data_IF_949231628921
#
_entry.id   IF_949231628921
#
_cell.length_a   1.000
_cell.length_b   1.000
_cell.length_c   1.000
_cell.angle_alpha   90.00
_cell.angle_beta   90.00
_cell.angle_gamma   90.00
#
_symmetry.space_group_name_H-M   'P 1'
#
loop_
_entity.id
_entity.type
_entity.pdbx_description
1 polymer ?
#
# COMPACT_ATOMS: atom_id res chain seq x y z
N UNK A 1 -7.76 7.54 5.41
CA UNK A 1 -7.91 8.91 5.81
C UNK A 1 -7.70 9.00 7.09
N UNK A 2 -6.67 9.34 7.47
CA UNK A 2 -6.32 10.38 8.72
C UNK A 2 -6.95 11.82 9.26
N UNK A 3 -7.94 12.13 9.69
CA UNK A 3 -8.23 12.82 10.19
C UNK A 3 -7.71 13.55 11.15
N UNK A 4 -7.34 14.76 11.33
CA UNK A 4 -6.04 15.81 11.96
C UNK A 4 -6.65 17.04 12.50
N UNK A 5 -7.55 16.29 13.90
CA UNK A 5 -8.38 17.38 14.04
C UNK A 5 -6.93 18.48 14.83
N UNK A 6 -6.89 19.83 14.65
CA UNK A 6 -6.81 20.88 15.40
C UNK A 6 -7.19 21.69 15.84
N UNK A 7 -7.69 22.41 17.04
CA UNK A 7 -8.12 23.08 17.94
C UNK A 7 -6.75 24.24 17.79
N UNK A 8 -7.94 25.44 17.58
CA UNK A 8 -6.87 26.80 17.34
C UNK A 8 -7.09 27.36 18.47
N UNK A 9 -7.06 27.08 20.02
CA UNK A 9 -7.28 28.28 21.10
C UNK A 9 -6.47 28.04 22.59
N UNK A 10 -5.08 27.90 21.96
CA UNK A 10 -3.96 28.15 22.70
C UNK A 10 -3.91 26.70 23.24
N UNK A 11 -3.45 26.07 22.59
CA UNK A 11 -4.23 24.12 22.67
C UNK A 11 -3.73 23.22 22.69
N UNK A 12 -3.96 22.45 23.83
CA UNK A 12 -3.27 20.73 23.95
C UNK A 12 -3.57 20.28 22.41
N UNK A 13 -1.88 20.08 21.59
CA UNK A 13 -1.82 19.24 20.29
C UNK A 13 -2.58 18.23 20.71
N UNK A 14 -3.71 17.41 20.21
CA UNK A 14 -3.93 16.06 20.33
C UNK A 14 -3.93 15.41 19.05
N UNK A 15 -3.06 14.05 19.09
CA UNK A 15 -2.35 13.50 17.95
C UNK A 15 -3.50 12.42 17.92
N UNK A 16 -4.34 11.62 17.06
CA UNK A 16 -4.85 10.37 17.36
C UNK A 16 -4.38 9.18 15.93
N UNK A 17 -3.41 8.21 16.23
CA UNK A 17 -3.19 6.96 15.56
C UNK A 17 -4.37 5.85 15.80
N UNK A 18 -4.54 5.81 14.38
CA UNK A 18 -5.16 4.43 14.27
C UNK A 18 -4.64 3.24 13.41
N UNK A 19 -5.07 1.87 14.54
CA UNK A 19 -4.24 1.08 13.38
C UNK A 19 -5.15 0.36 12.24
N UNK A 20 -7.01 0.37 12.62
CA UNK A 20 -7.27 0.05 11.56
C UNK A 20 -7.87 1.53 11.13
N UNK A 21 -9.50 1.14 10.08
CA UNK A 21 -9.93 1.95 9.71
C UNK A 21 -11.57 2.69 10.40
N UNK A 22 -11.91 2.08 11.55
CA UNK A 22 -12.73 2.66 12.47
C UNK A 22 -11.77 2.83 13.56
N UNK A 23 -12.77 3.07 15.18
CA UNK A 23 -12.05 3.18 16.12
C UNK A 23 -12.52 1.92 16.82
N UNK A 24 -13.03 0.90 15.83
CA UNK A 24 -13.23 -0.87 16.79
C UNK A 24 -11.57 -1.44 16.85
N UNK A 25 -10.83 -1.04 15.80
CA UNK A 25 -9.22 -1.52 16.25
C UNK A 25 -8.68 -0.40 17.06
N UNK A 26 -7.52 -0.89 16.90
CA UNK A 26 -6.53 -0.19 18.60
C UNK A 26 -6.34 0.92 17.66
N UNK A 27 -6.37 2.37 19.03
CA UNK A 27 -5.65 3.33 18.60
C UNK A 27 -4.97 3.91 19.74
N UNK A 28 -4.43 5.27 19.50
CA UNK A 28 -3.52 5.48 20.22
C UNK A 28 -3.45 7.07 20.29
N UNK A 29 -3.85 7.87 21.48
CA UNK A 29 -4.01 9.50 21.57
C UNK A 29 -3.05 9.77 22.50
N UNK A 30 -2.35 11.20 21.65
CA UNK A 30 -0.51 11.62 22.11
C UNK A 30 -1.28 13.32 21.90
N UNK A 31 -0.93 13.37 23.51
CA UNK A 31 -1.68 14.69 23.96
C UNK A 31 0.36 15.88 24.01
N UNK A 32 0.34 16.74 24.02
CA UNK A 32 1.17 17.50 23.83
C UNK A 32 0.52 19.12 23.99
N UNK A 33 1.43 19.91 24.88
CA UNK A 33 1.37 21.35 24.84
C UNK A 33 1.72 21.91 23.99
N UNK A 34 3.13 21.92 23.07
CA UNK A 34 3.67 21.92 21.79
C UNK A 34 4.26 20.90 20.98
N UNK A 35 4.03 21.45 19.70
CA UNK A 35 4.61 20.73 18.40
C UNK A 35 6.02 19.82 18.67
N UNK A 36 7.07 19.96 19.86
CA UNK A 36 8.36 19.71 20.12
C UNK A 36 7.69 18.71 20.97
N UNK A 37 6.70 18.77 21.90
CA UNK A 37 6.36 17.62 22.74
C UNK A 37 5.62 16.47 22.21
N UNK A 38 4.68 16.63 21.31
CA UNK A 38 3.95 15.75 20.76
C UNK A 38 4.88 14.85 19.82
N UNK A 39 6.21 15.51 19.09
CA UNK A 39 7.31 14.95 18.15
C UNK A 39 8.23 14.12 19.09
N UNK A 40 8.59 14.53 19.84
CA UNK A 40 9.25 13.55 21.05
C UNK A 40 8.56 12.20 21.48
N UNK A 41 7.63 12.72 21.94
CA UNK A 41 6.48 11.18 22.06
C UNK A 41 6.22 10.62 20.86
N UNK A 42 6.64 10.92 19.74
CA UNK A 42 6.07 10.18 18.57
C UNK A 42 7.54 9.28 18.32
N UNK A 43 8.18 10.09 18.25
CA UNK A 43 9.89 9.27 18.86
C UNK A 43 10.17 8.46 19.49
N UNK A 44 9.48 8.55 20.86
CA UNK A 44 10.08 7.30 22.05
C UNK A 44 9.10 6.58 22.08
N UNK A 45 8.03 6.44 21.55
CA UNK A 45 7.05 5.61 21.10
C UNK A 45 7.52 4.62 20.05
N UNK A 46 8.12 5.18 18.77
CA UNK A 46 7.96 3.77 18.19
C UNK A 46 9.23 3.95 17.63
N UNK A 47 10.53 4.56 18.88
CA UNK A 47 12.08 3.46 18.29
C UNK A 47 12.67 4.67 17.69
N UNK A 48 12.47 5.90 17.22
CA UNK A 48 12.65 6.88 16.21
C UNK A 48 14.13 7.46 16.69
N UNK A 49 15.18 7.51 16.18
CA UNK A 49 16.64 7.85 16.97
C UNK A 49 16.41 9.50 16.58
N UNK A 50 17.06 9.68 17.21
CA UNK A 50 17.24 11.33 18.08
C UNK A 50 17.27 12.59 16.48
N UNK A 51 18.49 11.92 15.37
CA UNK A 51 18.33 12.70 14.50
C UNK A 51 17.38 12.23 13.00
N UNK A 52 16.53 11.19 13.31
CA UNK A 52 16.19 10.59 12.45
C UNK A 52 14.30 11.72 12.55
N UNK A 53 14.31 11.85 13.70
CA UNK A 53 12.70 13.01 14.32
C UNK A 53 13.08 14.46 13.86
N UNK A 54 13.97 14.94 14.44
CA UNK A 54 14.66 16.22 14.26
C UNK A 54 14.50 16.99 12.86
N UNK A 55 14.49 15.90 11.73
CA UNK A 55 14.46 16.67 10.34
C UNK A 55 12.86 16.55 10.28
N UNK A 56 12.47 16.18 11.07
CA UNK A 56 10.95 15.71 10.00
C UNK A 56 9.62 16.76 10.76
N UNK A 57 9.06 16.98 10.08
CA UNK A 57 7.52 17.83 10.36
C UNK A 57 6.79 17.00 10.92
N UNK A 58 6.46 17.90 11.87
CA UNK A 58 5.46 16.59 12.96
C UNK A 58 4.22 16.07 11.47
N UNK A 59 3.61 16.67 10.90
CA UNK A 59 2.80 15.73 10.35
C UNK A 59 3.47 14.56 8.85
N UNK A 60 5.02 14.60 8.99
CA UNK A 60 5.84 13.73 8.55
C UNK A 60 6.10 12.51 9.45
N UNK A 61 6.22 12.65 10.80
CA UNK A 61 6.17 11.73 11.83
C UNK A 61 4.81 11.20 12.41
N UNK A 62 3.62 12.02 11.98
CA UNK A 62 2.20 11.46 12.32
C UNK A 62 2.11 10.35 11.19
N UNK A 63 2.47 10.68 9.63
CA UNK A 63 1.95 9.60 8.71
C UNK A 63 3.08 8.35 8.99
N UNK A 64 4.25 8.71 9.38
CA UNK A 64 5.24 7.61 9.59
C UNK A 64 5.05 6.47 10.96
N UNK A 65 5.03 7.60 11.86
CA UNK A 65 3.81 6.67 12.94
C UNK A 65 2.76 5.65 12.41
N UNK A 66 1.69 6.26 12.28
CA UNK A 66 0.51 6.04 11.29
C UNK A 66 0.60 4.43 10.48
N UNK A 67 1.68 4.71 9.70
CA UNK A 67 2.03 3.60 8.90
C UNK A 67 2.85 2.17 9.86
N UNK A 68 3.44 2.75 10.67
CA UNK A 68 4.32 1.81 11.56
C UNK A 68 3.26 1.52 12.17
N UNK A 69 1.83 1.61 13.38
CA UNK A 69 1.23 1.23 13.56
C UNK A 69 0.13 0.70 13.24
N UNK A 70 -0.03 0.52 11.63
CA UNK A 70 -0.80 -0.20 10.32
C UNK A 70 -0.17 -1.11 10.42
N UNK A 71 1.55 -1.48 10.06
CA UNK A 71 1.60 -2.66 9.67
C UNK A 71 2.12 -3.40 11.04
N UNK A 72 2.15 -3.32 12.00
CA UNK A 72 2.43 -3.65 13.66
C UNK A 72 1.23 -4.46 13.18
N UNK A 73 0.13 -4.14 13.09
CA UNK A 73 -1.02 -5.31 13.28
C UNK A 73 -1.25 -5.74 12.41
N UNK A 74 -0.73 -5.55 11.04
CA UNK A 74 -1.51 -6.30 9.96
C UNK A 74 -0.15 -7.73 10.46
N UNK A 75 0.79 -7.35 10.77
CA UNK A 75 1.68 -8.38 11.11
C UNK A 75 1.31 -9.24 12.26
N UNK A 76 0.72 -8.87 13.21
CA UNK A 76 0.01 -9.60 14.16
C UNK A 76 -1.24 -10.79 13.86
N UNK A 77 -1.77 -9.90 12.97
CA UNK A 77 -2.76 -10.39 12.63
C UNK A 77 -3.01 -11.38 11.51
N UNK A 78 -1.85 -11.34 10.58
CA UNK A 78 -1.69 -12.02 9.65
C UNK A 78 -0.75 -13.56 9.49
N UNK A 79 0.38 -12.94 10.48
CA UNK A 79 1.34 -13.79 10.84
C UNK A 79 1.50 -14.62 12.41
N UNK A 80 0.61 -13.81 13.30
CA UNK A 80 0.13 -13.88 14.56
C UNK A 80 1.81 -13.45 15.36
N UNK A 81 2.05 -12.36 14.78
CA UNK A 81 3.71 -11.81 15.03
C UNK A 81 3.22 -11.05 16.43
N UNK A 82 4.24 -11.22 17.64
CA UNK A 82 4.25 -10.65 19.17
C UNK A 82 4.99 -9.59 19.09
N UNK A 83 5.67 -8.57 19.38
CA UNK A 83 6.30 -7.59 19.78
C UNK A 83 7.55 -8.28 20.53
N UNK A 84 8.80 -8.84 20.19
CA UNK A 84 9.84 -9.47 20.86
C UNK A 84 10.37 -8.26 22.03
N UNK A 85 10.31 -9.08 23.17
CA UNK A 85 10.98 -7.95 24.17
C UNK A 85 12.54 -8.27 24.14
N UNK A 86 12.77 -7.03 23.65
CA UNK A 86 14.34 -6.65 23.57
C UNK A 86 14.59 -5.39 22.75
N UNK A 87 16.11 -4.84 22.96
CA UNK A 87 16.77 -3.52 22.16
C UNK A 87 16.29 -4.01 20.48
N UNK A 88 15.53 -2.91 20.20
CA UNK A 88 15.44 -2.79 18.59
C UNK A 88 16.81 -2.90 17.98
N UNK A 89 16.61 -3.79 17.16
CA UNK A 89 17.75 -3.90 15.98
C UNK A 89 17.93 -2.84 15.63
N UNK A 90 19.03 -2.15 15.17
CA UNK A 90 18.94 -0.49 14.40
C UNK A 90 18.60 -1.05 12.91
N UNK A 91 17.70 -0.45 12.09
CA UNK A 91 17.28 -0.52 11.08
C UNK A 91 18.11 -0.96 10.03
N UNK A 92 18.97 -1.97 9.87
CA UNK A 92 20.14 -2.17 8.74
C UNK A 92 18.99 -1.73 7.37
N UNK A 93 20.07 -1.02 6.24
CA UNK A 93 19.44 -1.02 5.24
C UNK A 93 19.00 -2.16 4.54
N UNK A 94 17.82 -2.36 4.05
CA UNK A 94 17.97 -4.15 3.42
C UNK A 94 18.98 -3.88 2.11
N UNK A 95 19.75 -5.20 2.74
CA UNK A 95 20.93 -5.74 1.94
C UNK A 95 20.32 -5.44 0.22
N UNK A 96 21.15 -4.50 -0.11
CA UNK A 96 21.41 -4.37 -1.69
C UNK A 96 21.15 -5.98 -2.40
N UNK A 97 20.28 -6.06 -3.34
CA UNK A 97 20.75 -7.39 -3.60
C UNK A 97 21.98 -7.95 -4.79
N UNK A 98 22.60 -9.33 -3.72
CA UNK A 98 23.21 -9.73 -4.24
C UNK A 98 23.78 -9.66 -6.24
N UNK A 99 24.37 -9.28 -6.50
CA UNK A 99 24.32 -8.95 -8.11
C UNK A 99 25.30 -10.15 -8.98
N UNK A 100 24.06 -11.47 -8.60
CA UNK A 100 24.32 -12.15 -9.07
C UNK A 100 23.40 -13.38 -9.62
N UNK A 101 22.81 -13.10 -10.89
CA UNK A 101 21.73 -13.52 -11.35
C UNK A 101 19.68 -13.30 -11.27
N UNK A 102 19.77 -12.20 -11.99
CA UNK A 102 18.43 -11.58 -11.97
C UNK A 102 17.89 -12.20 -13.34
N UNK A 103 16.87 -13.16 -12.97
CA UNK A 103 15.69 -13.86 -14.18
C UNK A 103 15.16 -12.55 -14.67
N UNK A 104 14.86 -11.66 -14.15
CA UNK A 104 13.88 -10.18 -14.52
C UNK A 104 14.69 -9.41 -15.44
N UNK A 105 16.08 -9.64 -15.62
CA UNK A 105 16.87 -8.44 -16.37
C UNK A 105 17.61 -8.24 -17.42
N UNK A 106 16.66 -8.47 -18.77
CA UNK A 106 17.08 -7.69 -19.71
C UNK A 106 15.89 -7.53 -20.94
N UNK A 107 15.85 -5.67 -20.51
CA UNK A 107 14.91 -5.14 -21.54
C UNK A 107 16.24 -3.83 -21.81
N UNK A 108 16.70 -3.30 -23.12
CA UNK A 108 17.45 -2.65 -23.21
C UNK A 108 16.74 -1.18 -23.35
N UNK A 109 17.09 -0.09 -22.30
CA UNK A 109 16.20 1.02 -22.58
C UNK A 109 16.88 1.56 -23.77
N UNK A 110 16.38 2.03 -24.82
CA UNK A 110 16.78 3.01 -25.81
C UNK A 110 16.31 4.13 -25.06
N UNK A 111 17.52 5.37 -25.28
CA UNK A 111 17.14 6.81 -25.09
C UNK A 111 16.68 7.55 -26.39
N UNK A 112 15.67 8.62 -25.47
CA UNK A 112 14.90 8.89 -26.58
C UNK A 112 15.46 10.43 -27.13
N UNK A 113 15.99 9.98 -28.66
CA UNK A 113 16.35 11.07 -29.45
C UNK A 113 17.19 10.87 -30.44
N UNK A 114 15.99 10.99 -31.67
CA UNK A 114 16.27 11.23 -32.97
C UNK A 114 15.17 11.01 -34.00
N UNK A 115 14.75 12.33 -34.10
CA UNK A 115 14.17 12.34 -36.44
C UNK A 115 12.88 11.00 -36.44
N UNK A 116 12.05 11.75 -36.52
CA UNK A 116 11.11 11.02 -38.05
C UNK A 116 11.61 12.00 -39.04
N UNK A 117 11.50 11.59 -40.23
CA UNK A 117 10.04 11.12 -40.95
C UNK A 117 10.20 10.45 -42.71
N UNK A 118 8.92 10.23 -42.81
CA UNK A 118 8.27 9.58 -44.01
C UNK A 118 9.09 7.92 -43.92
N UNK A 119 8.14 6.86 -45.60
CA UNK A 119 7.55 6.84 -45.98
C UNK A 119 6.19 5.59 -46.03
N UNK A 120 5.29 6.06 -46.63
CA UNK A 120 4.22 5.31 -47.03
C UNK A 120 4.24 4.10 -47.97
N UNK A 121 3.72 3.34 -47.89
CA UNK A 121 3.39 2.10 -48.72
C UNK A 121 2.24 1.11 -49.02
N UNK A 122 1.55 0.88 -49.72
CA UNK A 122 0.11 0.31 -50.00
C UNK A 122 -0.48 -1.24 -50.61
N UNK A 123 -1.12 -1.95 -50.71
CA UNK A 123 -2.35 -2.00 -49.48
C UNK A 123 -3.33 -2.72 -49.47
N UNK A 124 -3.55 -4.01 -48.49
CA UNK A 124 -4.20 -4.70 -48.49
C UNK A 124 -4.54 -6.26 -49.18
N UNK A 125 -5.24 -7.40 -48.92
CA UNK A 125 -5.96 -7.37 -47.73
C UNK A 125 -6.28 -8.92 -46.62
N UNK A 126 -6.90 -8.96 -45.96
CA UNK A 126 -7.74 -10.18 -45.26
C UNK A 126 -6.91 -10.69 -44.28
N UNK A 127 -6.87 -10.65 -43.18
CA UNK A 127 -7.98 -11.29 -42.31
C UNK A 127 -8.06 -10.60 -40.85
N UNK A 128 -9.38 -10.46 -40.77
CA UNK A 128 -10.04 -9.86 -39.34
C UNK A 128 -9.21 -10.55 -38.23
N UNK A 129 -8.63 -10.30 -37.28
CA UNK A 129 -8.48 -11.00 -36.00
C UNK A 129 -9.59 -10.94 -35.50
N UNK A 130 -10.02 -12.37 -34.82
CA UNK A 130 -11.39 -12.44 -34.20
C UNK A 130 -11.08 -12.20 -32.87
N UNK A 131 -12.32 -11.22 -32.31
CA UNK A 131 -11.63 -10.68 -30.93
C UNK A 131 -11.49 -12.28 -29.97
N UNK A 132 -10.30 -12.26 -29.10
CA UNK A 132 -9.91 -12.91 -28.56
C UNK A 132 -11.10 -13.34 -27.30
N UNK A 133 -11.23 -14.56 -26.80
CA UNK A 133 -12.72 -14.66 -25.73
C UNK A 133 -12.01 -13.96 -24.88
N UNK A 134 -13.03 -12.78 -24.66
CA UNK A 134 -12.94 -11.75 -23.69
C UNK A 134 -13.36 -12.33 -22.06
N UNK A 135 -12.50 -12.93 -21.13
CA UNK A 135 -12.90 -13.95 -20.28
C UNK A 135 -13.37 -12.67 -18.81
N UNK A 136 -14.93 -13.25 -18.91
CA UNK A 136 -15.38 -12.04 -18.40
C UNK A 136 -14.95 -12.47 -16.49
N UNK A 137 -14.32 -11.60 -16.27
CA UNK A 137 -13.88 -11.31 -14.95
C UNK A 137 -14.99 -11.15 -13.88
N UNK A 138 -15.92 -10.49 -14.34
CA UNK A 138 -17.18 -10.83 -13.27
C UNK A 138 -17.24 -11.87 -13.23
N UNK A 139 -17.98 -12.96 -14.01
CA UNK A 139 -17.95 -14.37 -13.90
C UNK A 139 -16.93 -15.14 -12.91
N UNK A 140 -15.71 -14.61 -13.29
CA UNK A 140 -14.35 -15.51 -12.49
C UNK A 140 -14.71 -14.90 -10.85
N UNK A 141 -15.09 -13.64 -10.87
CA UNK A 141 -15.11 -12.96 -9.45
C UNK A 141 -16.34 -13.95 -8.67
N UNK A 142 -17.54 -14.24 -9.78
CA UNK A 142 -19.13 -14.79 -9.02
C UNK A 142 -18.60 -15.84 -8.49
N UNK A 143 -17.65 -16.85 -9.10
CA UNK A 143 -17.27 -18.44 -9.18
C UNK A 143 -16.42 -18.50 -8.13
N UNK A 144 -15.26 -17.47 -7.85
CA UNK A 144 -14.49 -17.57 -6.88
C UNK A 144 -14.76 -18.34 -5.90
N UNK A 145 -14.15 -19.69 -4.90
CA UNK A 145 -14.46 -19.99 -3.99
C UNK A 145 -13.68 -19.97 -2.86
N UNK A 146 -12.88 -20.00 -2.63
CA UNK A 146 -11.97 -18.63 -1.90
C UNK A 146 -11.31 -17.88 -2.08
N UNK A 147 -10.98 -16.87 -0.68
CA UNK A 147 -9.93 -15.47 -0.29
C UNK A 147 -8.73 -15.48 -1.58
N UNK A 148 -8.23 -16.81 -1.45
CA UNK A 148 -6.84 -17.00 -2.33
C UNK A 148 -7.16 -17.30 -3.37
N UNK A 149 -8.25 -18.21 -4.13
CA UNK A 149 -8.93 -17.52 -5.40
C UNK A 149 -9.36 -16.29 -6.11
N UNK A 150 -9.89 -15.79 -5.58
CA UNK A 150 -9.52 -14.24 -5.49
C UNK A 150 -8.88 -13.67 -5.53
N UNK A 151 -8.00 -13.48 -4.53
CA UNK A 151 -6.14 -12.81 -4.97
C UNK A 151 -5.75 -12.83 -6.11
N UNK A 152 -5.69 -14.14 -6.63
CA UNK A 152 -4.98 -14.95 -8.25
C UNK A 152 -6.49 -14.54 -9.06
N UNK A 153 -7.07 -14.07 -9.11
CA UNK A 153 -7.84 -13.64 -10.37
C UNK A 153 -7.59 -11.94 -10.18
N UNK A 154 -7.49 -10.95 -8.68
CA UNK A 154 -7.08 -9.72 -8.76
C UNK A 154 -5.39 -9.46 -9.47
N UNK A 155 -4.96 -10.27 -9.51
CA UNK A 155 -3.77 -10.48 -9.69
C UNK A 155 -3.20 -10.27 -11.25
N UNK A 156 -3.76 -11.18 -11.83
CA UNK A 156 -4.22 -11.78 -13.30
C UNK A 156 -4.76 -10.23 -13.94
N UNK A 157 -6.13 -9.86 -13.17
CA UNK A 157 -7.04 -8.77 -14.04
C UNK A 157 -6.93 -7.72 -13.52
N UNK A 158 -5.91 -7.51 -12.77
CA UNK A 158 -5.43 -6.28 -12.12
C UNK A 158 -6.11 -5.01 -12.65
N UNK A 159 -5.59 -4.46 -13.81
CA UNK A 159 -5.83 -3.24 -14.69
C UNK A 159 -7.18 -3.47 -14.87
N UNK A 160 -7.95 -4.06 -15.33
CA UNK A 160 -9.37 -4.09 -15.35
C UNK A 160 -10.21 -3.89 -13.98
N UNK A 161 -10.01 -4.92 -13.23
CA UNK A 161 -10.58 -4.88 -12.06
C UNK A 161 -10.55 -3.65 -11.54
N UNK A 162 -9.12 -2.70 -11.16
CA UNK A 162 -8.64 -1.36 -10.78
C UNK A 162 -9.62 -0.54 -11.63
N UNK A 163 -9.66 -0.51 -13.18
CA UNK A 163 -10.04 0.62 -14.00
C UNK A 163 -12.32 0.47 -13.94
N UNK A 164 -12.69 -0.83 -12.91
CA UNK A 164 -13.92 -0.83 -13.03
C UNK A 164 -14.43 -1.18 -11.90
N UNK A 165 -14.89 0.22 -11.20
CA UNK A 165 -15.30 -0.11 -9.80
C UNK A 165 -16.84 -0.53 -10.09
N UNK A 166 -17.45 -1.08 -10.60
CA UNK A 166 -18.63 -2.24 -10.85
C UNK A 166 -17.70 -3.69 -10.39
N UNK A 167 -16.31 -4.23 -10.73
CA UNK A 167 -15.96 -5.15 -10.61
C UNK A 167 -15.16 -4.96 -9.12
N UNK A 168 -14.34 -3.74 -8.72
CA UNK A 168 -14.03 -3.57 -7.21
C UNK A 168 -14.96 -3.99 -6.62
N UNK A 169 -16.27 -3.89 -6.55
CA UNK A 169 -17.53 -4.49 -5.64
C UNK A 169 -17.72 -5.55 -5.36
N UNK A 170 -17.90 -6.36 -7.08
CA UNK A 170 -18.22 -7.40 -7.03
C UNK A 170 -16.99 -8.38 -6.03
N UNK A 171 -15.44 -8.22 -6.21
CA UNK A 171 -14.50 -8.61 -5.54
C UNK A 171 -14.91 -8.05 -3.69
N UNK A 172 -15.32 -7.13 -3.71
CA UNK A 172 -15.69 -6.97 -1.89
C UNK A 172 -16.30 -7.83 -1.63
N UNK A 173 -17.85 -7.55 -2.35
CA UNK A 173 -19.20 -8.54 -2.25
C UNK A 173 -18.61 -10.12 -1.71
N UNK A 174 -18.15 -10.53 -3.04
CA UNK A 174 -17.77 -12.47 -2.75
C UNK A 174 -17.00 -12.18 -1.85
N UNK A 175 -15.70 -11.47 -1.29
CA UNK A 175 -14.74 -11.55 -0.06
C UNK A 175 -15.53 -11.80 1.02
N UNK A 176 -16.66 -10.87 1.51
CA UNK A 176 -17.29 -10.74 2.66
C UNK A 176 -18.57 -12.66 2.26
N UNK A 177 -18.91 -12.77 1.05
CA UNK A 177 -19.31 -13.92 1.17
C UNK A 177 -19.02 -15.16 1.56
N UNK A 178 -17.58 -15.50 1.12
CA UNK A 178 -16.46 -16.42 1.42
C UNK A 178 -16.01 -16.20 2.80
N UNK A 179 -16.10 -14.86 3.43
CA UNK A 179 -15.27 -15.41 4.73
C UNK A 179 -16.72 -14.84 5.65
N UNK A 180 -17.88 -14.93 5.64
CA UNK A 180 -18.77 -15.80 5.91
C UNK A 180 -19.64 -16.86 6.13
N UNK A 181 -18.44 -17.67 5.53
CA UNK A 181 -19.27 -19.63 5.62
C UNK A 181 -17.66 -19.83 6.51
#
# INVERSE_FOLDING_TARGET
MSDVDITPDGSEIVVTLKGGKDFSDTWIVIHGNDASEVRQKIADMFGLAEEQHKELKLYELVIYANKALQVARNLNVVLGAVPADGPVAPWDEPAKPAADGDPWGDEPQEDPAAKKPTTRTRKAPAKEPEPEPKVDVGALIDVAESVDSLKAIFAEHKAEITATPALQKRVKDRRAVIAGK
#
